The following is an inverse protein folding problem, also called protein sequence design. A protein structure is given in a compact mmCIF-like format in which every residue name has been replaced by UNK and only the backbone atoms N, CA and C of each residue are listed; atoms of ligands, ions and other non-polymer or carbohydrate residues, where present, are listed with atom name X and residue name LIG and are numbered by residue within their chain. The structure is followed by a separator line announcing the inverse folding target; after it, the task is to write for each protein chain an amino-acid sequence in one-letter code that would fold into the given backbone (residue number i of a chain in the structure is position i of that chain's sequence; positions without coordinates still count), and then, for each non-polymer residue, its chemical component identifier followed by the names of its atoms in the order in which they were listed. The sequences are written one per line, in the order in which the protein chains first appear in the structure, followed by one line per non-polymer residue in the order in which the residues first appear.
data_IF_131872870989
#
_entry.id   IF_131872870989
#
_cell.length_a   1.000
_cell.length_b   1.000
_cell.length_c   1.000
_cell.angle_alpha   90.00
_cell.angle_beta   90.00
_cell.angle_gamma   90.00
#
_symmetry.space_group_name_H-M   'P 1'
#
loop_
_entity.id
_entity.type
_entity.pdbx_description
1 polymer ?
#
# COMPACT_ATOMS: atom_id res chain seq x y z
N UNK A 1 -18.01 -8.58 -27.91
CA UNK A 1 -19.17 -9.30 -28.01
C UNK A 1 -18.98 -10.96 -28.36
N UNK A 2 -20.46 -11.77 -28.28
CA UNK A 2 -20.16 -12.78 -28.70
C UNK A 2 -19.92 -13.08 -30.34
N UNK A 3 -20.04 -11.66 -30.60
CA UNK A 3 -20.38 -11.74 -32.19
C UNK A 3 -19.05 -11.47 -32.78
N UNK A 4 -17.64 -11.82 -32.21
CA UNK A 4 -16.14 -11.29 -32.51
C UNK A 4 -15.38 -10.16 -32.59
N UNK A 5 -16.68 -8.97 -32.33
CA UNK A 5 -16.76 -6.91 -32.23
C UNK A 5 -15.85 -7.06 -30.69
N UNK A 6 -14.99 -6.33 -30.46
CA UNK A 6 -14.21 -5.99 -29.49
C UNK A 6 -15.02 -5.11 -28.44
N UNK A 7 -15.48 -5.81 -27.41
CA UNK A 7 -16.27 -4.56 -26.86
C UNK A 7 -15.63 -3.30 -26.07
N UNK A 8 -16.10 -2.04 -26.24
CA UNK A 8 -15.39 -0.57 -25.95
C UNK A 8 -15.75 -0.55 -24.85
N UNK A 9 -14.71 -0.04 -23.97
CA UNK A 9 -14.52 0.71 -22.68
C UNK A 9 -13.85 1.59 -22.21
N UNK A 10 -14.75 2.78 -21.95
CA UNK A 10 -14.25 3.88 -21.56
C UNK A 10 -13.86 3.79 -20.33
N UNK A 11 -12.79 4.00 -19.99
CA UNK A 11 -11.75 4.34 -18.13
C UNK A 11 -11.54 6.06 -18.31
N UNK A 12 -12.41 6.39 -16.98
CA UNK A 12 -12.23 7.60 -16.67
C UNK A 12 -11.64 7.89 -15.42
N UNK A 13 -10.76 8.77 -15.92
CA UNK A 13 -9.66 8.86 -14.72
C UNK A 13 -7.87 8.01 -14.75
N UNK A 14 -7.49 8.75 -14.60
CA UNK A 14 -5.59 8.20 -15.17
C UNK A 14 -5.24 7.88 -13.96
N UNK A 15 -5.96 7.60 -12.62
CA UNK A 15 -4.96 7.27 -11.25
C UNK A 15 -4.96 6.14 -11.28
N UNK A 16 -4.22 5.49 -10.08
CA UNK A 16 -3.69 3.83 -10.00
C UNK A 16 -4.95 2.95 -10.26
N UNK A 17 -6.30 3.27 -9.47
CA UNK A 17 -7.10 2.83 -10.19
C UNK A 17 -7.63 2.44 -10.98
N UNK A 18 -7.88 3.74 -12.12
CA UNK A 18 -7.94 3.44 -13.63
C UNK A 18 -6.79 2.87 -14.28
N UNK A 19 -5.67 3.37 -14.06
CA UNK A 19 -4.73 2.59 -15.30
C UNK A 19 -4.44 0.94 -14.66
N UNK A 20 -4.68 1.02 -13.31
CA UNK A 20 -4.60 -0.71 -13.10
C UNK A 20 -5.68 -1.08 -14.06
N UNK A 21 -6.87 -0.89 -13.62
CA UNK A 21 -8.04 -1.31 -14.55
C UNK A 21 -7.78 -1.49 -16.30
N UNK A 22 -7.62 -0.21 -16.66
CA UNK A 22 -6.98 -0.32 -18.31
C UNK A 22 -5.70 -0.97 -18.64
N UNK A 23 -4.81 -1.49 -17.91
CA UNK A 23 -3.96 -2.06 -18.56
C UNK A 23 -4.36 -3.84 -18.04
N UNK A 24 -5.03 -4.03 -16.92
CA UNK A 24 -5.64 -5.56 -16.70
C UNK A 24 -6.74 -5.64 -18.01
N UNK A 25 -7.38 -5.28 -17.96
CA UNK A 25 -7.66 -5.42 -19.74
C UNK A 25 -6.89 -5.57 -20.65
N UNK A 26 -6.47 -4.80 -21.15
CA UNK A 26 -5.45 -4.76 -22.53
C UNK A 26 -4.40 -6.11 -21.48
N UNK A 27 -3.71 -6.68 -21.22
CA UNK A 27 -3.25 -7.39 -20.60
C UNK A 27 -4.02 -8.71 -20.03
N UNK A 28 -4.76 -8.95 -19.68
CA UNK A 28 -5.45 -9.91 -19.85
C UNK A 28 -6.35 -10.77 -21.37
N UNK A 29 -6.43 -9.78 -22.16
CA UNK A 29 -6.98 -10.10 -23.27
C UNK A 29 -6.13 -11.45 -24.00
N UNK A 30 -4.57 -11.49 -23.81
CA UNK A 30 -3.69 -12.64 -24.69
C UNK A 30 -3.95 -13.53 -23.60
N UNK A 31 -4.82 -13.68 -22.09
CA UNK A 31 -5.07 -14.96 -21.63
C UNK A 31 -6.37 -15.56 -21.38
N UNK A 32 -6.75 -15.14 -22.06
CA UNK A 32 -8.01 -15.69 -22.19
C UNK A 32 -8.69 -16.55 -23.15
N UNK A 33 -9.45 -18.18 -22.75
CA UNK A 33 -9.68 -18.78 -23.84
C UNK A 33 -10.10 -18.00 -24.95
N UNK A 34 -10.16 -18.93 -26.08
CA UNK A 34 -10.26 -18.70 -27.57
C UNK A 34 -12.11 -18.84 -27.40
N UNK A 35 -12.26 -17.32 -28.09
CA UNK A 35 -13.69 -16.94 -28.12
C UNK A 35 -14.04 -15.96 -26.94
N UNK A 36 -13.36 -15.72 -26.20
CA UNK A 36 -13.39 -14.80 -25.03
C UNK A 36 -14.00 -13.42 -25.77
N UNK A 37 -14.28 -12.65 -25.27
CA UNK A 37 -14.33 -11.11 -25.79
C UNK A 37 -12.99 -10.29 -25.40
N UNK A 38 -12.53 -9.63 -27.07
CA UNK A 38 -11.38 -8.72 -26.60
C UNK A 38 -12.23 -7.69 -26.70
N UNK A 39 -11.16 -6.40 -25.77
CA UNK A 39 -11.17 -5.18 -25.26
C UNK A 39 -10.68 -3.93 -25.95
N UNK A 40 -11.84 -3.47 -26.63
CA UNK A 40 -11.45 -1.76 -26.84
C UNK A 40 -11.12 -0.76 -25.61
N UNK A 41 -10.05 -0.71 -24.95
CA UNK A 41 -10.01 0.57 -24.11
C UNK A 41 -9.14 1.36 -24.26
N UNK A 42 -9.90 2.59 -24.29
CA UNK A 42 -9.46 3.85 -23.95
C UNK A 42 -9.69 4.80 -22.62
N UNK A 43 -8.94 5.22 -22.16
CA UNK A 43 -8.45 6.09 -20.92
C UNK A 43 -8.55 7.62 -21.17
N UNK A 44 -8.96 7.97 -20.50
CA UNK A 44 -9.48 9.63 -20.81
C UNK A 44 -9.37 9.80 -19.01
N UNK A 45 -8.03 10.75 -19.25
CA UNK A 45 -7.34 11.54 -18.11
C UNK A 45 -7.35 13.36 -18.60
N UNK A 46 -7.68 13.73 -17.65
CA UNK A 46 -8.41 15.58 -17.42
C UNK A 46 -6.43 15.67 -17.81
N UNK A 47 -5.39 15.50 -16.80
CA UNK A 47 -4.45 15.72 -16.74
C UNK A 47 -3.66 15.43 -17.73
N UNK A 48 -2.14 16.23 -18.11
CA UNK A 48 -1.80 15.56 -19.20
C UNK A 48 -0.34 14.11 -18.38
N UNK A 49 -0.57 13.54 -17.35
CA UNK A 49 0.30 12.62 -16.40
C UNK A 49 -0.37 11.83 -15.81
N UNK A 50 -0.40 10.82 -16.17
CA UNK A 50 -1.06 9.72 -14.96
C UNK A 50 -0.42 9.72 -14.14
N UNK A 51 -1.12 8.64 -13.11
CA UNK A 51 -1.34 8.22 -11.61
C UNK A 51 -2.07 9.09 -10.76
N UNK A 52 -2.66 9.83 -11.15
CA UNK A 52 -3.55 10.96 -10.17
C UNK A 52 -3.44 11.36 -9.48
N UNK A 53 -3.62 11.42 -8.18
CA UNK A 53 -2.67 11.59 -6.79
C UNK A 53 -0.93 11.02 -6.04
N UNK A 54 -1.01 10.01 -6.87
CA UNK A 54 0.23 9.53 -6.89
C UNK A 54 1.13 10.06 -8.17
N UNK A 55 1.27 11.42 -7.71
CA UNK A 55 2.44 12.07 -9.17
C UNK A 55 3.82 11.54 -8.30
N UNK A 56 4.57 12.04 -8.91
CA UNK A 56 6.14 12.83 -8.28
C UNK A 56 6.15 14.10 -9.01
N UNK A 57 7.15 14.74 -7.63
CA UNK A 57 7.26 16.22 -8.19
C UNK A 57 8.48 16.50 -7.97
N UNK A 58 9.71 16.88 -9.17
CA UNK A 58 11.12 17.31 -9.23
C UNK A 58 11.12 18.44 -8.36
N UNK A 59 11.96 18.57 -7.42
CA UNK A 59 12.61 19.41 -6.45
C UNK A 59 13.56 19.88 -7.23
N UNK A 60 13.92 21.41 -7.91
CA UNK A 60 15.46 21.84 -8.00
C UNK A 60 15.55 22.68 -6.68
N UNK A 61 16.38 22.14 -6.02
CA UNK A 61 17.44 23.09 -5.11
C UNK A 61 17.87 24.70 -5.39
N UNK A 62 17.47 25.26 -4.69
CA UNK A 62 17.85 26.53 -5.22
C UNK A 62 19.05 26.97 -5.21
N UNK A 63 19.82 26.02 -4.49
CA UNK A 63 21.57 26.18 -4.27
C UNK A 63 22.26 25.47 -5.74
N UNK A 64 21.27 24.94 -6.46
CA UNK A 64 21.95 23.80 -7.34
C UNK A 64 21.97 24.82 -8.92
N UNK A 65 21.16 25.44 -8.90
CA UNK A 65 21.02 26.41 -10.33
C UNK A 65 22.62 26.89 -10.35
N UNK A 66 23.18 27.09 -9.27
CA UNK A 66 24.06 27.99 -9.22
C UNK A 66 25.45 26.83 -9.19
N UNK A 67 25.35 25.84 -8.30
CA UNK A 67 26.46 25.22 -8.44
C UNK A 67 27.34 24.08 -9.68
N UNK A 68 25.96 24.05 -10.43
CA UNK A 68 26.07 23.40 -11.67
C UNK A 68 25.04 23.71 -12.92
N UNK A 69 25.78 24.77 -13.76
CA UNK A 69 24.93 24.49 -15.15
C UNK A 69 24.62 23.60 -16.02
N UNK A 70 24.59 22.05 -15.25
CA UNK A 70 24.34 20.99 -16.58
C UNK A 70 24.35 20.11 -15.98
N UNK A 71 24.12 19.73 -14.20
CA UNK A 71 24.13 18.59 -13.56
C UNK A 71 22.68 18.67 -13.04
N UNK A 72 21.93 17.27 -13.66
CA UNK A 72 20.90 16.77 -12.96
C UNK A 72 20.50 16.83 -11.59
N UNK A 73 20.41 17.89 -10.69
CA UNK A 73 20.19 18.16 -9.44
C UNK A 73 19.24 18.48 -8.94
N UNK A 74 17.94 17.45 -9.39
CA UNK A 74 16.88 17.30 -9.16
C UNK A 74 16.55 16.32 -7.88
N UNK A 75 15.89 16.57 -6.78
CA UNK A 75 15.36 15.35 -5.82
C UNK A 75 13.88 15.04 -6.38
N UNK A 76 13.60 14.07 -6.99
CA UNK A 76 12.28 13.43 -7.50
C UNK A 76 11.50 12.75 -6.15
N UNK A 77 10.61 13.52 -5.69
CA UNK A 77 9.77 12.41 -4.78
C UNK A 77 8.56 12.77 -5.05
N UNK A 78 7.64 11.48 -4.51
CA UNK A 78 6.41 10.55 -4.70
C UNK A 78 5.67 12.01 -4.11
N UNK A 79 4.65 12.82 -4.54
CA UNK A 79 3.53 13.81 -3.75
C UNK A 79 2.53 12.56 -2.44
N UNK A 80 2.36 11.40 -2.84
CA UNK A 80 1.67 10.48 -2.15
C UNK A 80 2.44 10.07 -1.65
N UNK A 81 2.20 9.36 -0.12
CA UNK A 81 2.57 8.58 1.20
C UNK A 81 2.54 7.25 0.31
N UNK A 82 3.86 7.39 -0.43
CA UNK A 82 4.12 5.74 -1.25
C UNK A 82 4.34 4.73 -0.05
N UNK A 83 4.23 4.65 1.10
CA UNK A 83 4.42 3.29 2.52
C UNK A 83 3.03 3.27 2.97
N UNK A 84 3.33 1.56 2.56
CA UNK A 84 2.32 0.85 2.38
C UNK A 84 3.11 -0.75 2.80
N UNK A 85 1.96 -0.91 3.51
CA UNK A 85 2.28 -2.38 4.80
C UNK A 85 1.85 -3.66 3.46
N UNK A 86 2.66 -4.46 2.99
CA UNK A 86 2.80 -5.15 2.78
C UNK A 86 1.92 -6.55 2.77
N UNK A 87 1.66 -6.55 4.02
CA UNK A 87 0.54 -7.64 4.60
C UNK A 87 -0.61 -7.29 4.21
N UNK A 88 -1.18 -5.96 4.00
CA UNK A 88 -2.32 -5.70 3.20
C UNK A 88 -2.01 -5.10 1.82
N UNK A 89 -1.46 -5.28 1.26
CA UNK A 89 -1.16 -4.71 -0.15
C UNK A 89 -0.89 -5.44 -0.78
N UNK A 90 -1.13 -7.13 -1.00
CA UNK A 90 -0.58 -8.27 -1.62
C UNK A 90 -0.87 -8.04 -3.47
N UNK A 91 -2.04 -7.44 -3.78
CA UNK A 91 -2.06 -7.22 -5.34
C UNK A 91 -1.50 -6.35 -5.75
N UNK A 92 -0.98 -4.98 -4.88
CA UNK A 92 0.02 -4.04 -5.68
C UNK A 92 1.01 -4.21 -5.75
N UNK A 93 1.75 -5.46 -4.62
CA UNK A 93 3.32 -5.98 -4.23
C UNK A 93 3.46 -6.90 -5.44
N UNK A 94 2.34 -7.43 -6.25
CA UNK A 94 2.11 -8.43 -7.39
C UNK A 94 2.25 -7.42 -8.74
N UNK A 95 1.73 -6.29 -8.69
CA UNK A 95 1.61 -5.24 -9.76
C UNK A 95 3.20 -5.05 -9.94
N UNK A 96 3.87 -4.34 -8.69
CA UNK A 96 5.07 -4.57 -8.72
C UNK A 96 6.28 -4.46 -9.48
N UNK A 97 6.12 -5.95 -8.93
CA UNK A 97 6.50 -7.19 -9.65
C UNK A 97 6.86 -7.44 -11.15
N UNK A 98 5.62 -7.70 -11.24
CA UNK A 98 5.80 -7.92 -12.65
C UNK A 98 6.02 -6.51 -13.68
N UNK A 99 6.28 -5.32 -13.08
CA UNK A 99 6.38 -3.95 -13.78
C UNK A 99 7.55 -3.95 -13.32
N UNK A 100 8.44 -4.59 -13.10
CA UNK A 100 10.09 -4.55 -12.55
C UNK A 100 10.33 -3.06 -11.63
N UNK A 101 9.27 -2.58 -10.91
CA UNK A 101 9.46 -1.56 -10.16
C UNK A 101 10.15 -2.06 -8.49
N UNK A 102 10.99 -1.38 -8.62
CA UNK A 102 12.08 -1.67 -7.30
C UNK A 102 11.48 -0.87 -6.07
N UNK A 103 11.33 -1.76 -4.38
CA UNK A 103 11.12 -1.23 -3.38
C UNK A 103 12.10 -1.08 -2.27
N UNK A 104 11.83 -0.12 -1.48
CA UNK A 104 12.83 -0.12 -0.49
C UNK A 104 11.90 0.04 0.65
N UNK A 105 12.41 -1.06 1.70
CA UNK A 105 11.76 -1.35 2.92
C UNK A 105 11.97 0.21 3.54
N UNK A 106 11.01 1.31 3.80
CA UNK A 106 11.27 2.25 4.65
C UNK A 106 10.88 1.90 5.97
N UNK A 107 11.42 2.27 7.38
CA UNK A 107 10.68 2.85 8.85
C UNK A 107 10.27 4.20 8.58
N UNK A 108 9.24 4.48 8.29
CA UNK A 108 8.47 6.04 8.46
C UNK A 108 9.02 6.53 9.98
N UNK A 109 9.82 7.55 10.01
CA UNK A 109 9.58 8.18 11.22
C UNK A 109 8.70 9.43 11.26
N UNK A 110 7.77 10.00 12.39
CA UNK A 110 6.92 11.04 12.21
C UNK A 110 7.38 11.49 13.43
N UNK A 111 7.29 12.80 13.14
CA UNK A 111 7.63 13.90 14.73
C UNK A 111 6.24 15.04 14.72
N UNK A 112 5.94 15.58 15.61
CA UNK A 112 4.67 15.83 15.95
C UNK A 112 4.99 17.75 16.93
N UNK A 113 4.55 18.45 16.21
CA UNK A 113 4.82 19.99 16.99
C UNK A 113 3.03 20.50 16.80
N UNK A 114 3.30 20.67 17.97
CA UNK A 114 1.87 21.89 18.50
C UNK A 114 1.89 23.36 17.81
N UNK A 115 3.14 23.80 17.81
CA UNK A 115 2.79 24.96 17.45
C UNK A 115 3.55 25.41 16.42
N UNK A 116 4.18 24.23 15.50
CA UNK A 116 4.58 24.48 14.48
C UNK A 116 6.05 24.32 14.00
N UNK A 117 6.94 24.76 15.28
CA UNK A 117 8.46 25.20 15.36
C UNK A 117 9.09 24.51 16.23
N UNK A 118 8.19 23.53 17.29
CA UNK A 118 9.08 23.07 17.99
C UNK A 118 8.57 21.67 17.85
N UNK A 119 9.32 20.66 18.02
CA UNK A 119 9.25 19.07 18.50
C UNK A 119 8.41 18.46 19.54
N UNK A 120 7.45 18.74 19.74
CA UNK A 120 6.46 18.40 21.17
C UNK A 120 6.75 16.59 21.34
N UNK A 121 7.41 15.81 20.15
CA UNK A 121 7.13 14.48 20.18
C UNK A 121 7.91 13.84 18.53
N UNK A 122 9.00 12.90 19.37
CA UNK A 122 9.57 12.15 17.61
C UNK A 122 9.24 11.32 18.33
N UNK A 123 9.05 10.05 16.78
CA UNK A 123 8.96 8.47 16.40
C UNK A 123 10.67 7.88 17.27
N UNK A 124 10.39 7.14 18.22
CA UNK A 124 11.83 6.30 18.64
C UNK A 124 12.39 7.16 19.59
N UNK A 125 11.85 7.74 20.29
CA UNK A 125 12.48 8.61 21.47
C UNK A 125 11.82 8.61 22.93
N UNK A 126 11.67 7.94 23.59
CA UNK A 126 11.11 7.59 24.67
C UNK A 126 10.69 9.06 25.96
N UNK A 127 10.46 9.92 25.78
CA UNK A 127 10.43 11.17 26.29
C UNK A 127 9.83 11.81 25.40
N UNK A 128 9.30 13.06 26.23
CA UNK A 128 8.11 14.45 26.19
C UNK A 128 6.82 14.59 26.32
N UNK A 129 5.98 15.42 26.28
CA UNK A 129 4.57 15.35 26.71
C UNK A 129 4.22 14.72 27.02
N UNK A 130 3.97 13.86 25.72
CA UNK A 130 3.11 13.07 25.17
C UNK A 130 3.54 11.47 25.05
N UNK A 131 4.04 11.13 26.56
CA UNK A 131 5.06 9.57 26.46
C UNK A 131 3.60 8.75 26.96
N UNK A 132 2.87 9.56 27.62
CA UNK A 132 1.87 8.37 28.61
C UNK A 132 0.33 8.15 27.44
N UNK A 133 -0.10 9.58 26.74
CA UNK A 133 -0.86 9.29 25.68
C UNK A 133 -0.42 8.01 24.43
N UNK A 134 0.92 7.99 24.41
CA UNK A 134 1.29 7.10 23.74
C UNK A 134 1.47 6.11 23.92
N UNK A 135 1.76 5.49 25.36
CA UNK A 135 1.75 4.19 25.95
C UNK A 135 0.26 3.99 26.21
N UNK A 136 -1.05 4.62 26.21
CA UNK A 136 -2.77 4.42 26.18
C UNK A 136 -2.30 4.25 24.92
N UNK A 137 -2.07 4.78 23.67
CA UNK A 137 -2.43 4.39 22.27
C UNK A 137 -1.92 2.89 21.90
N UNK A 138 -0.21 2.15 22.60
CA UNK A 138 0.13 1.14 22.17
C UNK A 138 -0.70 0.49 23.18
N UNK A 139 -1.27 0.32 24.00
CA UNK A 139 -2.05 -0.66 24.62
C UNK A 139 -3.98 -0.70 23.49
N UNK A 140 -4.21 0.12 23.16
CA UNK A 140 -5.20 0.11 22.23
C UNK A 140 -5.02 0.01 21.10
N UNK A 141 -3.69 0.03 20.34
CA UNK A 141 -3.39 -0.74 19.31
C UNK A 141 -3.42 -2.38 19.37
N UNK A 142 -2.58 -3.12 20.45
CA UNK A 142 -2.17 -4.40 20.77
C UNK A 142 -3.63 -4.87 20.99
N UNK A 143 -4.79 -3.91 21.56
CA UNK A 143 -5.93 -4.45 22.21
C UNK A 143 -6.76 -4.35 20.61
N UNK A 144 -6.45 -3.94 19.94
CA UNK A 144 -7.21 -4.11 18.48
C UNK A 144 -6.34 -5.10 17.42
N UNK A 145 -5.22 -5.03 17.46
CA UNK A 145 -4.41 -6.67 17.23
C UNK A 145 -5.18 -7.85 17.43
N UNK A 146 -5.32 -8.00 18.86
CA UNK A 146 -5.50 -9.32 19.09
C UNK A 146 -6.85 -9.43 19.20
N UNK A 147 -7.60 -8.47 18.64
CA UNK A 147 -9.13 -8.67 18.54
C UNK A 147 -8.76 -9.38 16.40
N UNK A 148 -8.42 -8.38 15.88
CA UNK A 148 -8.08 -8.63 14.47
C UNK A 148 -7.66 -10.24 14.35
N UNK A 149 -6.51 -10.84 15.26
CA UNK A 149 -5.88 -11.74 14.94
C UNK A 149 -6.74 -12.75 15.59
N UNK A 150 -7.85 -12.67 16.55
CA UNK A 150 -9.22 -13.64 17.09
C UNK A 150 -9.75 -13.54 15.99
N UNK A 151 -10.36 -13.19 15.20
CA UNK A 151 -11.23 -13.10 13.76
C UNK A 151 -10.41 -13.42 12.51
N UNK A 152 -9.10 -13.36 12.32
CA UNK A 152 -8.23 -13.72 11.36
C UNK A 152 -7.98 -15.22 11.41
N UNK A 153 -7.29 -15.33 12.89
CA UNK A 153 -6.83 -16.89 13.23
C UNK A 153 -7.63 -17.77 13.68
N UNK A 154 -8.79 -17.38 14.78
CA UNK A 154 -9.53 -18.02 15.49
C UNK A 154 -8.82 -17.79 17.06
N UNK A 155 -9.80 -18.11 17.60
CA UNK A 155 -9.24 -17.60 19.38
C UNK A 155 -8.03 -18.82 19.89
N UNK A 156 -7.18 -17.73 20.64
CA UNK A 156 -6.02 -18.81 21.34
C UNK A 156 -6.27 -19.94 21.97
N UNK A 157 -5.78 -21.17 21.92
CA UNK A 157 -5.40 -22.50 21.88
C UNK A 157 -6.23 -22.71 23.35
N UNK A 158 -6.00 -21.40 24.68
CA UNK A 158 -6.54 -21.33 25.78
C UNK A 158 -7.67 -20.72 25.69
N UNK A 159 -8.57 -20.51 25.13
CA UNK A 159 -10.00 -20.26 25.09
C UNK A 159 -10.70 -20.66 24.66
N UNK A 160 -10.40 -21.43 23.81
CA UNK A 160 -10.67 -22.93 22.49
C UNK A 160 -11.03 -23.72 24.34
N UNK A 161 -9.97 -23.72 24.74
CA UNK A 161 -10.48 -25.06 26.14
C UNK A 161 -11.62 -24.98 26.62
N UNK A 162 -11.52 -23.69 26.99
CA UNK A 162 -13.21 -22.85 28.20
C UNK A 162 -14.11 -22.65 27.30
N UNK A 163 -14.60 -22.72 26.34
CA UNK A 163 -15.74 -22.81 25.13
C UNK A 163 -16.00 -24.39 25.08
N UNK A 164 -15.36 -25.15 25.45
CA UNK A 164 -15.93 -26.50 24.73
C UNK A 164 -15.87 -26.93 23.33
N UNK A 165 -14.91 -25.93 22.55
CA UNK A 165 -15.03 -26.10 20.66
C UNK A 165 -14.17 -27.16 20.60
N UNK A 166 -14.70 -28.26 20.42
CA UNK A 166 -14.35 -29.13 19.51
C UNK A 166 -13.72 -28.92 18.14
N UNK A 167 -12.34 -28.36 18.02
CA UNK A 167 -12.25 -28.59 16.16
C UNK A 167 -12.63 -28.93 14.74
N UNK A 168 -13.70 -28.29 14.76
CA UNK A 168 -14.31 -28.38 13.30
C UNK A 168 -13.82 -27.69 12.33
N UNK A 169 -13.35 -28.56 11.22
CA UNK A 169 -12.95 -27.89 9.67
C UNK A 169 -11.93 -26.18 9.62
N UNK A 170 -10.68 -26.62 10.13
CA UNK A 170 -9.63 -25.79 9.56
C UNK A 170 -10.20 -25.19 8.32
N UNK A 171 -10.76 -23.68 7.98
CA UNK A 171 -10.64 -23.07 6.32
C UNK A 171 -8.65 -23.65 5.74
N UNK A 172 -8.61 -24.15 4.66
CA UNK A 172 -7.52 -24.60 3.93
C UNK A 172 -6.25 -23.36 4.26
N UNK A 173 -5.22 -23.81 5.23
CA UNK A 173 -4.58 -23.04 5.48
C UNK A 173 -3.73 -22.35 4.52
N UNK A 174 -3.35 -23.22 3.28
CA UNK A 174 -2.84 -23.19 1.94
C UNK A 174 -3.15 -21.52 1.44
N UNK A 175 -4.16 -20.94 1.99
CA UNK A 175 -4.60 -19.77 1.69
C UNK A 175 -4.11 -18.59 2.36
N UNK A 176 -3.41 -18.93 3.64
CA UNK A 176 -3.62 -17.36 4.40
C UNK A 176 -1.63 -18.21 5.15
N UNK A 177 -1.24 -18.77 4.76
CA UNK A 177 0.18 -19.23 5.37
C UNK A 177 1.19 -17.82 5.04
N UNK A 178 1.07 -17.10 6.11
CA UNK A 178 2.11 -16.24 6.55
C UNK A 178 2.74 -16.86 7.04
N UNK A 179 4.05 -17.20 6.46
CA UNK A 179 5.48 -17.76 7.33
C UNK A 179 6.04 -16.69 7.11
N UNK A 180 5.63 -15.26 7.58
CA UNK A 180 6.95 -14.31 8.27
C UNK A 180 5.74 -13.43 9.12
N UNK A 181 6.39 -14.02 10.76
CA UNK A 181 6.37 -12.95 11.30
C UNK A 181 6.81 -11.59 11.14
N UNK A 182 5.91 -10.63 11.15
CA UNK A 182 6.18 -9.34 11.08
C UNK A 182 6.91 -8.87 11.66
N UNK A 183 7.96 -8.59 11.36
CA UNK A 183 8.96 -8.19 12.66
C UNK A 183 8.34 -6.43 13.30
N UNK A 184 8.15 -6.62 14.37
CA UNK A 184 8.03 -5.45 15.24
C UNK A 184 8.13 -4.00 14.67
N UNK A 185 6.60 -3.40 14.03
CA UNK A 185 7.42 -2.45 14.26
C UNK A 185 7.76 -0.98 14.86
N UNK A 186 8.59 -1.17 16.41
CA UNK A 186 8.87 -0.61 17.70
C UNK A 186 9.62 -1.34 18.08
N UNK A 187 10.29 -2.30 16.82
CA UNK A 187 12.06 -2.39 17.64
C UNK A 187 13.22 -1.97 16.53
#
# INVERSE_FOLDING_TARGET
GTDGTPIRVAVIGGGIAGTSAAWALRDLESKLPDGSPTFDVKLFEERHVLGGNAKTHDWVPKDAAEANPGGSGGVRTGLSVLGWPSSYFKNYEVLLRRLGVERETVRPKFMVSTDGETVSWAHGEPGGRWAEDMRRWDRGVAAIRNINDWFARGPPAKVANWFGVKNGAKPDARLFASTESAPSFYE
#
